data_IF_377307383020
#
_entry.id   IF_377307383020
#
_cell.length_a   1.000
_cell.length_b   1.000
_cell.length_c   1.000
_cell.angle_alpha   90.00
_cell.angle_beta   90.00
_cell.angle_gamma   90.00
#
_symmetry.space_group_name_H-M   'P 1'
#
loop_
_entity.id
_entity.type
_entity.pdbx_description
1 polymer ?
#
# COMPACT_ATOMS: atom_id res chain seq x y z
N UNK A 1 -1.71 0.52 -4.71
CA UNK A 1 -1.26 0.77 -3.12
C UNK A 1 -1.95 1.77 -2.74
N UNK A 2 -1.97 2.90 -3.67
CA UNK A 2 -2.44 4.10 -3.15
C UNK A 2 -4.00 4.11 -2.60
N UNK A 3 -4.71 3.24 -3.47
CA UNK A 3 -6.46 3.35 -3.11
C UNK A 3 -6.71 3.13 -1.85
N UNK A 4 -5.79 2.39 -1.22
CA UNK A 4 -6.12 1.54 0.24
C UNK A 4 -5.76 2.46 1.18
N UNK A 5 -4.13 2.87 0.78
CA UNK A 5 -3.43 3.70 1.65
C UNK A 5 -4.07 5.40 1.77
N UNK A 6 -4.47 5.87 0.83
CA UNK A 6 -4.93 7.36 0.59
C UNK A 6 -4.19 8.31 0.40
N UNK A 7 -4.57 9.55 -0.76
CA UNK A 7 -3.23 10.35 -0.60
C UNK A 7 -2.15 10.47 0.65
N UNK A 8 -1.19 11.42 0.46
CA UNK A 8 0.03 11.67 1.24
C UNK A 8 -0.20 12.24 2.17
N UNK A 9 -0.94 13.29 1.18
CA UNK A 9 -1.40 14.55 2.14
C UNK A 9 -2.57 14.82 2.42
N UNK A 10 -2.41 15.53 3.94
CA UNK A 10 -3.56 15.34 4.77
C UNK A 10 -5.12 16.15 4.13
N UNK A 11 -4.42 17.80 3.76
CA UNK A 11 -5.83 18.14 3.46
C UNK A 11 -6.32 17.37 2.20
N UNK A 12 -5.61 16.36 1.33
CA UNK A 12 -6.39 15.42 0.21
C UNK A 12 -7.19 14.69 0.64
N UNK A 13 -6.90 13.69 2.03
CA UNK A 13 -7.79 12.93 2.41
C UNK A 13 -8.97 13.28 2.81
N UNK A 14 -9.23 14.20 3.55
CA UNK A 14 -10.50 15.14 3.78
C UNK A 14 -11.57 14.94 2.74
N UNK A 15 -10.88 15.20 1.57
CA UNK A 15 -12.13 14.78 0.46
C UNK A 15 -12.94 13.67 0.50
N UNK A 16 -14.11 13.70 0.53
CA UNK A 16 -15.12 12.70 0.63
C UNK A 16 -15.00 11.57 -0.25
N UNK A 17 -14.66 11.45 -1.50
CA UNK A 17 -14.17 10.50 -1.73
C UNK A 17 -12.36 9.70 -1.19
N UNK A 18 -11.73 10.33 -0.33
CA UNK A 18 -10.86 9.46 0.35
C UNK A 18 -11.25 8.96 1.69
N UNK A 19 -12.39 9.02 2.05
CA UNK A 19 -13.23 9.49 3.45
C UNK A 19 -13.15 8.10 4.25
N UNK A 20 -12.80 6.78 2.99
CA UNK A 20 -12.05 5.43 3.65
C UNK A 20 -11.01 5.20 3.78
N UNK A 21 -10.63 6.03 3.26
CA UNK A 21 -8.98 5.60 3.05
C UNK A 21 -8.23 5.50 4.73
N UNK A 22 -7.26 4.51 4.35
CA UNK A 22 -6.59 4.12 5.88
C UNK A 22 -5.85 6.13 6.60
N UNK A 23 -5.35 6.73 5.94
CA UNK A 23 -4.74 7.97 6.00
C UNK A 23 -6.02 8.92 6.16
N UNK A 24 -6.87 8.98 5.61
CA UNK A 24 -8.47 9.62 6.46
C UNK A 24 -9.13 9.54 7.68
N UNK A 25 -9.03 8.43 7.58
CA UNK A 25 -9.57 7.71 8.85
C UNK A 25 -8.56 8.03 10.57
N UNK A 26 -7.39 7.84 10.15
CA UNK A 26 -6.39 7.97 11.01
C UNK A 26 -4.81 8.21 10.89
N UNK A 27 -4.67 9.20 9.95
CA UNK A 27 -3.98 10.39 10.11
C UNK A 27 -3.66 10.90 10.70
N UNK A 28 -2.50 11.59 11.27
CA UNK A 28 -2.67 13.20 12.35
C UNK A 28 -1.50 14.05 12.09
N UNK A 29 -1.14 14.01 10.22
CA UNK A 29 -0.28 15.07 10.30
C UNK A 29 0.46 14.70 8.41
N UNK A 30 0.39 15.50 7.28
CA UNK A 30 1.60 14.89 6.42
C UNK A 30 2.90 14.43 6.78
N UNK A 31 3.57 14.44 7.44
CA UNK A 31 4.27 13.84 7.98
C UNK A 31 3.94 12.50 9.04
N UNK A 32 2.82 12.10 9.70
CA UNK A 32 2.42 11.50 10.42
C UNK A 32 1.29 10.84 9.47
N UNK A 33 1.34 10.18 8.56
CA UNK A 33 0.47 10.09 7.68
C UNK A 33 0.36 8.09 7.81
N UNK A 34 0.68 7.91 8.88
CA UNK A 34 0.10 6.31 9.18
C UNK A 34 0.81 4.82 8.96
N UNK A 35 1.23 5.01 7.37
CA UNK A 35 2.11 4.37 6.37
C UNK A 35 2.76 4.77 5.46
N UNK A 36 3.58 4.00 5.22
CA UNK A 36 4.85 3.86 3.80
C UNK A 36 4.14 2.67 2.70
N UNK A 37 4.32 3.15 1.57
CA UNK A 37 3.83 1.94 1.02
C UNK A 37 4.56 2.41 -0.59
N UNK A 38 5.33 0.91 -1.10
CA UNK A 38 6.06 1.37 -2.21
C UNK A 38 4.99 1.93 -2.94
N UNK A 39 5.78 2.42 -4.34
CA UNK A 39 4.89 3.40 -5.61
C UNK A 39 5.50 2.25 -6.69
N UNK A 40 6.28 1.28 -7.03
CA UNK A 40 6.64 0.01 -7.84
C UNK A 40 7.24 -1.34 -7.47
N UNK A 41 6.64 -1.89 -8.22
CA UNK A 41 7.45 -3.50 -7.64
C UNK A 41 9.15 -3.17 -7.79
N UNK A 42 9.57 -2.69 -8.67
CA UNK A 42 11.09 -2.22 -8.38
C UNK A 42 11.42 -1.46 -6.55
N UNK A 43 10.94 -0.72 -6.71
CA UNK A 43 11.26 0.29 -5.33
C UNK A 43 10.13 -0.98 -4.02
N UNK A 44 9.75 -1.53 -4.13
CA UNK A 44 9.18 -2.18 -3.76
C UNK A 44 10.08 -3.44 -2.77
N UNK A 45 10.99 -4.14 -4.01
CA UNK A 45 11.94 -5.17 -4.08
C UNK A 45 12.93 -4.65 -3.40
N UNK A 46 13.68 -3.06 -3.75
CA UNK A 46 14.68 -2.62 -3.38
C UNK A 46 14.27 -1.89 -1.31
N UNK A 47 13.06 -1.92 -1.19
CA UNK A 47 12.62 -1.81 -0.12
C UNK A 47 13.07 -2.92 0.55
N UNK A 48 12.37 -4.14 0.25
CA UNK A 48 12.41 -4.85 0.85
C UNK A 48 13.99 -5.76 1.38
N UNK A 49 15.05 -5.56 0.44
CA UNK A 49 16.10 -5.73 0.68
C UNK A 49 17.17 -4.69 1.63
N UNK A 50 16.52 -3.59 2.25
CA UNK A 50 16.72 -2.74 2.81
C UNK A 50 16.32 -3.42 4.50
N UNK A 51 15.22 -4.10 4.44
CA UNK A 51 14.97 -4.64 5.86
C UNK A 51 15.58 -6.04 6.13
N UNK A 52 16.09 -6.43 5.46
CA UNK A 52 16.58 -7.95 5.31
C UNK A 52 17.13 -8.38 7.02
N UNK A 53 17.00 -9.53 7.44
CA UNK A 53 17.33 -10.84 6.73
C UNK A 53 15.71 -11.42 5.89
N UNK A 54 14.58 -10.46 5.70
CA UNK A 54 13.33 -10.75 5.22
C UNK A 54 13.68 -12.17 3.86
N UNK A 55 13.25 -13.07 3.77
CA UNK A 55 13.06 -13.62 2.12
C UNK A 55 12.66 -12.77 1.62
N UNK A 56 13.01 -13.14 0.37
CA UNK A 56 12.64 -12.52 -0.88
C UNK A 56 10.93 -13.34 -1.02
N UNK A 57 10.18 -12.49 -1.23
CA UNK A 57 8.82 -12.97 -1.13
C UNK A 57 8.85 -12.98 -2.96
N UNK A 58 8.63 -14.24 -3.47
CA UNK A 58 7.68 -14.47 -4.80
C UNK A 58 6.03 -14.35 -4.44
N UNK A 59 5.76 -13.27 -4.90
CA UNK A 59 4.06 -13.06 -4.76
C UNK A 59 3.38 -14.43 -5.58
N UNK A 60 4.02 -15.25 -6.59
CA UNK A 60 3.26 -15.89 -7.52
C UNK A 60 3.23 -17.00 -6.84
N UNK A 61 3.99 -17.02 -5.64
CA UNK A 61 3.69 -18.37 -4.93
C UNK A 61 2.99 -18.30 -3.36
N UNK A 62 2.13 -17.04 -3.67
CA UNK A 62 1.90 -16.99 -2.39
C UNK A 62 0.26 -16.39 -2.32
N UNK A 63 0.02 -15.88 -3.90
CA UNK A 63 -1.12 -15.48 -4.31
C UNK A 63 -2.07 -17.10 -4.84
N UNK A 64 -3.27 -17.28 -3.99
CA UNK A 64 -3.90 -18.30 -4.64
C UNK A 64 -4.26 -18.58 -5.96
N UNK A 65 -3.81 -19.45 -6.80
CA UNK A 65 -4.42 -19.65 -8.47
C UNK A 65 -6.11 -19.13 -8.60
N UNK A 66 -6.18 -18.12 -8.87
CA UNK A 66 -7.74 -17.60 -9.23
C UNK A 66 -8.02 -18.96 -10.30
N UNK A 67 -8.83 -19.64 -10.16
CA UNK A 67 -9.52 -20.49 -11.40
C UNK A 67 -10.42 -19.54 -11.96
N UNK A 68 -9.90 -19.10 -13.23
CA UNK A 68 -11.47 -18.08 -14.17
C UNK A 68 -12.28 -19.17 -14.11
N UNK A 69 -13.67 -18.65 -13.33
CA UNK A 69 -14.65 -19.34 -13.68
C UNK A 69 -15.11 -18.56 -14.59
N UNK A 70 -14.95 -19.50 -16.34
CA UNK A 70 -15.80 -18.76 -16.85
C UNK A 70 -16.78 -19.00 -17.37
N UNK A 71 -17.95 -18.23 -17.23
CA UNK A 71 -18.84 -17.77 -17.08
C UNK A 71 -20.02 -18.18 -18.58
#
# INVERSE_FOLDING_TARGET
>A
MACIDGPSKMLRTLQLQNSSSLRARFALSDTRNLVHGADSQQTANYELSLFAPYPKIHLQNMLPKVESIVV
#
